data_IF_537718439645
#
_entry.id   IF_537718439645
#
_cell.length_a   1.000
_cell.length_b   1.000
_cell.length_c   1.000
_cell.angle_alpha   90.00
_cell.angle_beta   90.00
_cell.angle_gamma   90.00
#
_symmetry.space_group_name_H-M   'P 1'
#
loop_
_entity.id
_entity.type
_entity.pdbx_description
1 polymer ?
#
# COMPACT_ATOMS: atom_id res chain seq x y z
N UNK A 1 -3.87 34.55 -23.51
CA UNK A 1 -2.95 33.28 -23.16
C UNK A 1 -1.89 33.50 -24.56
N UNK A 2 -2.36 33.97 -25.78
CA UNK A 2 -1.83 34.14 -26.59
C UNK A 2 -0.68 35.32 -26.52
N UNK A 3 -0.51 36.12 -25.95
CA UNK A 3 0.48 37.46 -26.42
C UNK A 3 1.22 37.43 -24.48
N UNK A 4 1.86 35.86 -24.50
CA UNK A 4 2.57 36.49 -23.69
C UNK A 4 3.25 34.85 -23.40
N UNK A 5 4.11 34.46 -24.85
CA UNK A 5 5.04 33.34 -25.54
C UNK A 5 5.84 33.01 -24.29
N UNK A 6 6.48 34.01 -23.66
CA UNK A 6 7.92 33.62 -22.85
C UNK A 6 6.99 33.24 -21.17
N UNK A 7 5.66 34.02 -21.12
CA UNK A 7 5.69 32.84 -19.73
C UNK A 7 5.43 32.09 -20.12
N UNK A 8 4.06 31.47 -21.17
CA UNK A 8 3.89 30.16 -21.30
C UNK A 8 4.80 29.18 -21.23
N UNK A 9 5.88 29.66 -22.22
CA UNK A 9 6.59 28.66 -22.13
C UNK A 9 7.83 28.38 -20.75
N UNK A 10 7.80 29.17 -19.68
CA UNK A 10 7.97 29.35 -18.62
C UNK A 10 7.46 28.48 -18.11
N UNK A 11 5.54 28.55 -17.63
CA UNK A 11 4.93 27.76 -17.03
C UNK A 11 4.69 26.08 -17.44
N UNK A 12 5.18 25.77 -19.03
CA UNK A 12 4.86 24.53 -19.32
C UNK A 12 6.66 23.70 -18.94
N UNK A 13 7.51 24.70 -19.14
CA UNK A 13 8.72 24.20 -18.38
C UNK A 13 8.77 23.89 -16.96
N UNK A 14 7.79 24.63 -16.20
CA UNK A 14 8.12 24.22 -15.16
C UNK A 14 7.21 22.77 -14.47
N UNK A 15 5.84 23.27 -15.53
CA UNK A 15 4.91 21.79 -15.42
C UNK A 15 5.64 20.47 -15.83
N UNK A 16 6.46 20.66 -16.65
CA UNK A 16 6.97 19.45 -17.13
C UNK A 16 8.09 18.85 -16.54
N UNK A 17 9.02 19.95 -15.61
CA UNK A 17 9.87 19.64 -14.48
C UNK A 17 9.03 18.75 -13.33
N UNK A 18 7.79 19.52 -12.99
CA UNK A 18 6.77 18.76 -11.88
C UNK A 18 6.31 17.81 -12.01
N UNK A 19 6.04 17.35 -13.01
CA UNK A 19 5.63 15.88 -13.65
C UNK A 19 6.51 14.66 -13.76
N UNK A 20 7.70 14.92 -14.34
CA UNK A 20 9.15 14.65 -14.49
C UNK A 20 9.59 13.81 -12.77
N UNK A 21 9.24 15.04 -12.47
CA UNK A 21 9.97 14.72 -10.18
C UNK A 21 8.83 13.67 -9.91
N UNK A 22 7.19 13.90 -10.10
CA UNK A 22 6.44 13.36 -9.73
C UNK A 22 6.74 11.45 -10.18
N UNK A 23 6.64 11.79 -11.45
CA UNK A 23 7.26 10.35 -12.59
C UNK A 23 8.33 9.44 -11.76
N UNK A 24 9.31 10.48 -11.20
CA UNK A 24 10.50 9.83 -10.93
C UNK A 24 10.14 9.38 -9.50
N UNK A 25 9.23 10.51 -8.44
CA UNK A 25 8.64 9.64 -7.17
C UNK A 25 7.52 8.52 -7.56
N UNK A 26 6.68 8.54 -8.12
CA UNK A 26 6.05 7.50 -8.46
C UNK A 26 6.77 5.92 -8.69
N UNK A 27 8.06 6.51 -9.55
CA UNK A 27 8.78 5.21 -9.59
C UNK A 27 9.77 4.89 -8.47
N UNK A 28 10.38 5.60 -7.83
CA UNK A 28 11.10 5.61 -6.83
C UNK A 28 9.82 4.80 -5.75
N UNK A 29 8.75 5.20 -5.72
CA UNK A 29 7.75 4.22 -4.73
C UNK A 29 7.41 3.18 -5.30
N UNK A 30 7.81 2.91 -6.26
CA UNK A 30 7.40 2.13 -7.07
C UNK A 30 8.41 0.58 -7.48
N UNK A 31 9.50 1.28 -6.70
CA UNK A 31 11.21 0.69 -6.04
C UNK A 31 10.67 -0.59 -4.60
N UNK A 32 9.58 0.40 -3.89
CA UNK A 32 8.63 -0.61 -2.96
C UNK A 32 7.53 -1.05 -4.32
N UNK A 33 7.43 -2.19 -4.65
CA UNK A 33 6.22 -3.01 -5.26
C UNK A 33 5.08 -2.90 -4.47
N UNK A 34 4.15 -2.37 -4.61
CA UNK A 34 2.78 -2.01 -3.79
C UNK A 34 2.65 -3.35 -3.36
N UNK A 35 2.73 -4.46 -3.27
CA UNK A 35 2.98 -5.69 -2.39
C UNK A 35 3.87 -5.23 -1.17
N UNK A 36 4.95 -4.66 -1.05
CA UNK A 36 5.84 -4.40 -0.06
C UNK A 36 5.09 -3.39 1.45
N UNK A 37 4.56 -2.22 0.66
CA UNK A 37 3.59 -1.44 1.08
C UNK A 37 2.34 -2.06 1.98
N UNK A 38 1.43 -3.06 1.52
CA UNK A 38 0.56 -3.35 1.27
C UNK A 38 0.94 -4.26 3.15
N UNK A 39 1.99 -5.10 2.45
CA UNK A 39 2.91 -5.86 3.89
C UNK A 39 3.10 -4.85 4.88
N UNK A 40 3.70 -4.68 4.99
CA UNK A 40 3.78 -3.39 6.08
C UNK A 40 2.35 -2.45 6.50
N UNK A 41 1.75 -2.33 5.47
CA UNK A 41 0.51 -1.56 6.29
C UNK A 41 -0.40 -2.54 6.88
N UNK A 42 -0.51 -4.03 6.17
CA UNK A 42 -1.22 -5.09 7.18
C UNK A 42 -0.24 -5.34 8.48
N UNK A 43 1.18 -5.58 8.69
CA UNK A 43 1.42 -6.07 9.88
C UNK A 43 1.76 -4.51 10.21
N UNK A 44 1.81 -3.41 10.63
CA UNK A 44 1.43 -2.28 11.44
C UNK A 44 0.10 -2.68 11.54
N UNK A 45 -1.27 -2.93 11.09
CA UNK A 45 -2.42 -2.96 11.39
C UNK A 45 -2.52 -4.18 12.77
N UNK A 46 -2.21 -5.27 12.07
CA UNK A 46 -1.40 -6.66 12.91
C UNK A 46 -1.41 -6.45 14.56
N UNK A 47 -0.31 -5.73 14.33
CA UNK A 47 0.62 -5.06 15.56
C UNK A 47 -0.29 -4.64 16.67
N UNK A 48 -0.88 -3.11 15.85
CA UNK A 48 -1.87 -2.74 16.67
C UNK A 48 -2.70 -3.43 17.13
N UNK A 49 -3.76 -4.39 16.33
CA UNK A 49 -4.68 -5.36 17.04
C UNK A 49 -4.18 -6.44 17.97
N UNK A 50 -2.42 -6.64 17.96
CA UNK A 50 -2.37 -7.92 18.72
C UNK A 50 -2.73 -8.31 20.49
N UNK A 51 -3.00 -9.12 20.87
CA UNK A 51 -3.36 -9.45 22.38
C UNK A 51 -1.77 -9.85 22.81
N UNK A 52 -0.66 -10.21 22.38
CA UNK A 52 0.31 -10.75 23.22
C UNK A 52 0.73 -12.37 22.40
N UNK A 53 -0.49 -13.02 21.25
CA UNK A 53 -0.74 -14.19 21.11
C UNK A 53 0.02 -14.42 20.20
N UNK A 54 0.96 -13.57 19.06
CA UNK A 54 1.51 -13.46 18.32
C UNK A 54 0.78 -14.09 16.97
N UNK A 55 -0.67 -13.85 17.24
CA UNK A 55 -1.82 -13.83 16.16
C UNK A 55 -1.97 -12.23 16.29
N UNK A 56 -2.95 -11.77 15.37
CA UNK A 56 -3.99 -10.42 15.59
C UNK A 56 -5.30 -10.49 14.48
N UNK A 57 -6.48 -10.20 14.88
CA UNK A 57 -7.33 -10.04 14.87
C UNK A 57 -8.13 -8.73 14.65
N UNK A 58 -8.02 -8.57 13.19
CA UNK A 58 -8.90 -6.91 12.85
C UNK A 58 -10.65 -6.75 12.23
N UNK A 59 -10.83 -7.10 13.32
CA UNK A 59 -12.11 -6.30 13.50
C UNK A 59 -12.77 -5.45 14.25
N UNK A 60 -13.86 -4.07 13.02
CA UNK A 60 -13.82 -5.01 11.79
C UNK A 60 -12.32 -4.45 11.04
N UNK A 61 -12.64 -5.32 10.16
CA UNK A 61 -11.35 -5.46 9.26
C UNK A 61 -11.36 -4.16 8.18
N UNK A 62 -9.87 -3.16 7.95
CA UNK A 62 -10.73 -2.19 6.48
C UNK A 62 -10.66 -2.93 5.29
N UNK A 63 -11.66 -2.03 4.23
CA UNK A 63 -11.81 -2.15 3.52
C UNK A 63 -10.60 -2.19 2.75
N UNK A 64 -10.45 -2.73 1.15
CA UNK A 64 -9.49 -2.87 0.48
C UNK A 64 -9.20 -1.52 0.00
N UNK A 65 -10.98 -0.80 0.06
CA UNK A 65 -10.56 1.03 -0.67
C UNK A 65 -9.65 1.55 0.56
N UNK A 66 -9.97 2.03 1.65
CA UNK A 66 -9.07 2.08 2.49
C UNK A 66 -7.69 1.98 3.22
N UNK A 67 -7.31 0.33 2.67
CA UNK A 67 -6.18 0.21 2.69
C UNK A 67 -5.48 0.78 1.22
N UNK A 68 -6.24 0.66 0.15
CA UNK A 68 -5.78 1.02 -0.95
C UNK A 68 -5.25 2.63 -0.67
N UNK A 69 -6.46 3.38 -0.32
CA UNK A 69 -5.89 4.92 0.12
C UNK A 69 -4.83 5.37 0.73
N UNK A 70 -4.52 4.57 1.94
CA UNK A 70 -3.75 4.31 3.51
C UNK A 70 -1.80 4.18 2.32
N UNK A 71 -2.41 3.30 1.41
CA UNK A 71 -1.28 2.63 0.63
C UNK A 71 -1.00 3.45 -0.67
N UNK A 72 -1.95 4.55 -1.04
CA UNK A 72 -1.70 5.73 -2.20
C UNK A 72 -1.62 4.39 -3.44
N UNK A 73 -2.52 3.29 -3.41
CA UNK A 73 -3.13 2.39 -4.77
C UNK A 73 -4.53 2.82 -5.01
N UNK A 74 -4.59 1.62 -5.86
CA UNK A 74 -5.95 1.31 -6.18
C UNK A 74 -6.41 -0.04 -5.91
N UNK A 75 -7.82 -0.03 -5.18
CA UNK A 75 -8.76 -0.97 -4.62
C UNK A 75 -7.98 -2.43 -5.28
N UNK A 76 -7.96 -2.36 -6.73
CA UNK A 76 -7.83 -3.69 -7.81
C UNK A 76 -6.48 -4.22 -7.19
N UNK A 77 -5.39 -3.30 -6.86
CA UNK A 77 -3.56 -4.31 -6.32
C UNK A 77 -4.01 -4.51 -5.21
N UNK A 78 -4.96 -3.38 -4.34
CA UNK A 78 -4.74 -4.68 -2.80
C UNK A 78 -5.65 -5.69 -2.88
N UNK A 79 -6.77 -5.64 -4.14
CA UNK A 79 -7.74 -6.76 -3.90
C UNK A 79 -6.80 -8.52 -4.33
N UNK A 80 -5.84 -7.82 -5.66
CA UNK A 80 -5.14 -9.23 -5.78
C UNK A 80 -4.35 -9.55 -5.09
N UNK A 81 -3.76 -8.68 -3.95
CA UNK A 81 -2.47 -9.18 -3.37
C UNK A 81 -2.97 -9.65 -1.67
N UNK A 82 -3.83 -8.80 -1.89
CA UNK A 82 -5.18 -10.01 -0.35
C UNK A 82 -5.36 -11.50 -1.04
N UNK A 83 -5.98 -11.68 -2.16
CA UNK A 83 -6.06 -13.32 -2.44
C UNK A 83 -4.63 -13.75 -2.86
N UNK A 84 -3.63 -13.48 -2.68
CA UNK A 84 -2.23 -13.80 -2.80
C UNK A 84 -1.76 -14.38 -1.35
N UNK A 85 -2.12 -13.25 -0.45
CA UNK A 85 -1.54 -13.65 1.14
C UNK A 85 -2.39 -14.43 1.92
N UNK A 86 -4.03 -14.54 1.64
CA UNK A 86 -5.14 -15.84 1.46
C UNK A 86 -5.16 -17.01 0.99
N UNK A 87 -4.17 -17.24 0.01
CA UNK A 87 -3.87 -18.51 -0.95
C UNK A 87 -2.68 -18.44 -0.38
N UNK A 88 -1.37 -18.13 0.31
CA UNK A 88 -0.21 -18.55 0.96
C UNK A 88 -0.34 -18.31 2.41
N UNK A 89 -1.90 -18.15 3.50
CA UNK A 89 -1.98 -18.50 4.48
C UNK A 89 -1.47 -17.52 5.41
N UNK A 90 -1.27 -15.99 4.91
CA UNK A 90 -0.84 -15.07 6.25
C UNK A 90 -1.85 -14.56 6.59
N UNK A 91 -2.83 -14.73 5.79
CA UNK A 91 -4.40 -13.93 6.08
C UNK A 91 -5.46 -15.15 6.04
N UNK A 92 -6.36 -15.23 7.30
CA UNK A 92 -7.53 -15.83 7.12
C UNK A 92 -8.83 -15.09 7.30
N UNK A 93 -9.74 -15.14 6.55
CA UNK A 93 -11.10 -14.91 7.10
C UNK A 93 -11.69 -15.82 8.19
N UNK A 94 -11.96 -15.08 9.29
CA UNK A 94 -13.03 -15.44 10.42
C UNK A 94 -14.04 -14.30 10.62
N UNK A 95 -15.35 -14.80 9.89
CA UNK A 95 -16.71 -14.46 10.10
C UNK A 95 -16.17 -13.11 9.21
N UNK A 96 -16.51 -12.02 10.33
CA UNK A 96 -16.29 -10.66 9.62
C UNK A 96 -15.41 -10.18 10.15
N UNK A 97 -14.19 -10.70 10.34
CA UNK A 97 -13.01 -10.47 11.01
C UNK A 97 -11.92 -10.94 10.07
N UNK A 98 -10.79 -10.04 9.97
CA UNK A 98 -9.50 -10.71 9.48
C UNK A 98 -8.44 -11.19 10.51
N UNK A 99 -8.01 -12.47 10.43
CA UNK A 99 -6.93 -13.00 11.14
C UNK A 99 -5.58 -12.98 10.21
N UNK A 100 -4.51 -12.65 10.90
CA UNK A 100 -3.55 -12.84 10.67
C UNK A 100 -2.64 -14.05 11.79
N UNK A 101 -3.00 -15.38 11.56
CA UNK A 101 -2.79 -16.82 12.24
C UNK A 101 -1.13 -16.52 12.88
N UNK A 102 -0.25 -15.81 12.15
CA UNK A 102 1.44 -16.02 12.59
C UNK A 102 2.22 -14.20 12.36
N UNK A 103 1.73 -13.53 13.42
CA UNK A 103 2.88 -12.33 13.10
C UNK A 103 4.06 -12.39 12.36
N UNK A 104 4.92 -13.37 13.10
CA UNK A 104 6.30 -13.90 13.22
C UNK A 104 6.40 -13.17 11.67
N UNK A 105 5.78 -15.07 11.08
CA UNK A 105 5.59 -15.14 9.68
C UNK A 105 5.17 -13.79 8.82
N UNK A 106 4.38 -13.25 9.02
CA UNK A 106 4.03 -11.68 8.23
C UNK A 106 5.34 -10.95 8.76
N UNK A 107 6.41 -10.79 9.52
CA UNK A 107 7.34 -10.01 10.04
C UNK A 107 8.53 -10.54 9.12
N UNK A 108 8.61 -11.67 8.97
CA UNK A 108 9.50 -12.12 8.10
C UNK A 108 9.49 -12.10 6.19
N UNK A 109 8.22 -11.75 6.16
CA UNK A 109 7.66 -11.32 4.48
C UNK A 109 8.04 -10.08 4.67
N UNK A 110 7.45 -8.86 5.45
CA UNK A 110 7.97 -7.44 4.89
C UNK A 110 9.84 -7.07 5.48
N UNK A 111 10.64 -8.23 6.54
CA UNK A 111 11.91 -8.25 6.24
C UNK A 111 12.79 -8.67 5.34
N UNK A 112 11.98 -9.58 4.23
CA UNK A 112 12.75 -10.34 3.03
C UNK A 112 13.26 -9.37 2.09
N UNK A 113 13.42 -8.51 1.97
CA UNK A 113 13.96 -7.42 0.82
C UNK A 113 14.76 -6.47 0.89
#
# INVERSE_FOLDING_TARGET
MANHPEFTRAVATHLTQQVRVLTRRVFEFSTMAVRQRLWAELLRLAEAAAKGEGQALLSPPPTHAEIASRISTHREAVTREFAWLEAQGFIVKEGRALKVPDLQKLRGLVGSD
#
